data_IF_674976808516
#
_entry.id   IF_674976808516
#
_cell.length_a   1.000
_cell.length_b   1.000
_cell.length_c   1.000
_cell.angle_alpha   90.00
_cell.angle_beta   90.00
_cell.angle_gamma   90.00
#
_symmetry.space_group_name_H-M   'P 1'
#
loop_
_entity.id
_entity.type
_entity.pdbx_description
1 polymer ?
#
# COMPACT_ATOMS: atom_id res chain seq x y z
N UNK A 1 44.02 -15.50 37.54
CA UNK A 1 44.35 -15.51 35.46
C UNK A 1 43.02 -15.97 35.24
N UNK A 2 42.16 -15.24 34.29
CA UNK A 2 41.24 -15.63 33.52
C UNK A 2 42.04 -16.64 32.52
N UNK A 3 41.34 -17.93 32.42
CA UNK A 3 42.08 -19.00 31.22
C UNK A 3 41.44 -18.57 29.78
N UNK A 4 42.64 -18.54 28.79
CA UNK A 4 42.20 -18.24 28.22
C UNK A 4 41.23 -18.88 27.27
N UNK A 5 40.83 -19.82 27.29
CA UNK A 5 39.88 -20.67 26.81
C UNK A 5 38.62 -20.28 26.93
N UNK A 6 37.96 -19.50 27.97
CA UNK A 6 36.93 -19.04 28.69
C UNK A 6 36.64 -17.69 27.49
N UNK A 7 37.84 -17.11 26.92
CA UNK A 7 37.83 -16.13 26.21
C UNK A 7 37.06 -16.38 24.64
N UNK A 8 37.47 -17.25 24.52
CA UNK A 8 37.49 -18.06 22.98
C UNK A 8 35.76 -18.09 22.76
N UNK A 9 35.72 -18.92 23.51
CA UNK A 9 33.96 -19.75 23.89
C UNK A 9 33.01 -18.36 24.22
N UNK A 10 33.30 -17.32 24.72
CA UNK A 10 31.85 -16.50 24.85
C UNK A 10 32.09 -15.25 24.18
N UNK A 11 33.79 -14.43 24.53
CA UNK A 11 33.44 -13.64 23.34
C UNK A 11 33.40 -13.97 21.99
N UNK A 12 34.54 -14.46 21.30
CA UNK A 12 34.35 -14.68 20.13
C UNK A 12 32.83 -14.98 19.24
N UNK A 13 32.11 -15.52 19.83
CA UNK A 13 30.74 -16.07 18.86
C UNK A 13 29.81 -14.57 18.93
N UNK A 14 30.32 -13.36 20.26
CA UNK A 14 29.75 -12.39 20.59
C UNK A 14 30.02 -11.06 19.29
N UNK A 15 31.49 -11.24 19.25
CA UNK A 15 32.19 -10.24 18.02
C UNK A 15 32.23 -10.51 16.88
N UNK A 16 31.92 -12.15 16.33
CA UNK A 16 32.06 -12.35 15.13
C UNK A 16 29.73 -12.43 15.01
N UNK A 17 28.86 -11.88 16.30
CA UNK A 17 27.98 -11.74 15.71
C UNK A 17 27.34 -10.24 15.71
N UNK A 18 27.98 -9.96 16.21
CA UNK A 18 28.17 -8.49 15.81
C UNK A 18 28.37 -7.52 14.43
N UNK A 19 29.81 -8.08 14.51
CA UNK A 19 30.28 -7.61 13.49
C UNK A 19 29.88 -8.12 11.84
N UNK A 20 28.96 -9.34 11.77
CA UNK A 20 28.42 -10.09 11.02
C UNK A 20 27.18 -9.14 10.64
N UNK A 21 26.33 -9.03 11.71
CA UNK A 21 25.21 -8.18 11.74
C UNK A 21 25.53 -6.72 11.46
N UNK A 22 26.22 -6.02 11.49
CA UNK A 22 26.92 -4.66 10.93
C UNK A 22 26.99 -4.68 9.70
N UNK A 23 27.97 -5.70 9.13
CA UNK A 23 28.42 -6.06 8.24
C UNK A 23 27.09 -6.03 6.67
N UNK A 24 25.97 -6.45 7.29
CA UNK A 24 24.82 -7.23 6.53
C UNK A 24 23.62 -5.53 6.66
N UNK A 25 23.40 -5.20 8.04
CA UNK A 25 22.79 -3.79 8.48
C UNK A 25 23.67 -2.69 7.42
N UNK A 26 24.52 -2.69 7.43
CA UNK A 26 25.11 -1.70 6.71
C UNK A 26 24.92 -1.66 5.17
N UNK A 27 25.29 -2.76 4.80
CA UNK A 27 24.71 -3.28 3.00
C UNK A 27 23.36 -2.65 2.31
N UNK A 28 22.07 -3.20 3.87
CA UNK A 28 21.02 -3.02 3.55
C UNK A 28 20.43 -1.68 3.67
N UNK A 29 21.70 -0.69 4.58
CA UNK A 29 21.06 0.36 5.00
C UNK A 29 21.66 1.55 3.78
N UNK A 30 22.51 0.79 3.34
CA UNK A 30 23.09 2.10 1.87
C UNK A 30 23.02 1.72 0.87
N UNK A 31 21.97 0.95 0.26
CA UNK A 31 21.08 1.14 -0.66
C UNK A 31 19.86 2.47 -1.25
N UNK A 32 20.15 3.06 -1.63
CA UNK A 32 19.29 4.44 -1.79
C UNK A 32 18.03 3.43 -2.78
N UNK A 33 18.32 2.41 -3.47
CA UNK A 33 17.01 1.55 -4.38
C UNK A 33 16.14 1.26 -3.30
N UNK A 34 16.11 1.34 -1.83
CA UNK A 34 15.39 0.78 -0.81
C UNK A 34 14.16 1.43 -1.07
N UNK A 35 13.04 0.74 -2.10
CA UNK A 35 11.64 0.47 -1.93
C UNK A 35 11.70 -0.06 -0.88
N UNK A 36 11.13 0.85 0.04
CA UNK A 36 10.49 -0.29 1.80
C UNK A 36 8.99 -0.41 0.95
N UNK A 37 9.47 -2.18 0.31
CA UNK A 37 7.84 -2.81 -0.12
C UNK A 37 7.85 -3.48 1.04
N UNK A 38 6.97 -2.27 1.46
CA UNK A 38 5.97 -2.30 2.39
C UNK A 38 4.65 -2.96 1.80
N UNK A 39 4.92 -4.73 2.53
CA UNK A 39 3.79 -5.97 1.70
C UNK A 39 3.97 -6.14 0.01
N UNK A 40 5.21 -6.06 -0.58
CA UNK A 40 5.36 -6.61 -1.87
C UNK A 40 4.91 -8.32 -1.46
N UNK A 41 3.94 -8.66 -0.95
CA UNK A 41 3.56 -10.47 -1.22
C UNK A 41 3.62 -10.68 -2.42
N UNK A 42 5.24 -10.83 -2.67
CA UNK A 42 5.27 -11.67 -4.40
C UNK A 42 4.04 -12.95 -4.77
N UNK A 43 3.15 -12.36 -4.90
CA UNK A 43 2.37 -13.56 -6.34
C UNK A 43 3.00 -12.94 -7.17
N UNK A 44 3.31 -13.35 -8.34
CA UNK A 44 3.12 -13.21 -9.67
C UNK A 44 1.53 -13.54 -9.98
N UNK A 45 0.93 -12.54 -9.15
CA UNK A 45 -0.52 -11.19 -9.80
C UNK A 45 -0.19 -11.01 -10.94
N UNK A 46 -1.53 -11.45 -12.12
CA UNK A 46 -1.92 -11.20 -13.13
C UNK A 46 -2.45 -9.97 -12.66
N UNK A 47 -1.78 -8.53 -12.68
CA UNK A 47 -2.69 -7.07 -12.41
C UNK A 47 -3.51 -6.58 -13.67
N UNK A 48 -4.90 -7.13 -14.12
CA UNK A 48 -5.21 -7.15 -14.94
C UNK A 48 -5.32 -5.62 -14.80
N UNK A 49 -5.33 -4.37 -15.67
CA UNK A 49 -6.04 -3.22 -15.77
C UNK A 49 -7.28 -3.34 -16.14
N UNK A 50 -7.90 -3.52 -15.26
CA UNK A 50 -9.39 -3.49 -15.05
C UNK A 50 -10.25 -1.87 -15.33
N UNK A 51 -9.98 -1.19 -16.83
CA UNK A 51 -10.60 -0.22 -16.55
C UNK A 51 -12.24 -0.25 -17.09
N UNK A 52 -13.05 -1.22 -16.96
CA UNK A 52 -14.58 -1.57 -16.39
C UNK A 52 -14.50 -2.20 -15.36
N UNK A 53 -14.17 -2.32 -14.06
CA UNK A 53 -14.55 -3.38 -13.68
C UNK A 53 -14.36 -2.41 -11.90
N UNK A 54 -13.42 -1.62 -11.94
CA UNK A 54 -13.60 -0.70 -10.84
C UNK A 54 -13.83 0.70 -11.14
N UNK A 55 -15.47 1.63 -10.48
CA UNK A 55 -15.56 2.48 -10.95
C UNK A 55 -15.96 3.17 -9.82
N UNK A 56 -15.59 4.84 -9.87
CA UNK A 56 -15.93 5.51 -8.57
C UNK A 56 -17.00 6.22 -8.42
N UNK A 57 -17.80 6.34 -7.37
CA UNK A 57 -19.17 6.73 -7.68
C UNK A 57 -18.92 8.14 -6.43
N UNK A 58 -19.50 9.10 -6.84
CA UNK A 58 -19.35 10.51 -6.51
C UNK A 58 -17.97 11.04 -5.98
N UNK A 59 -17.56 10.58 -6.86
CA UNK A 59 -15.70 11.28 -7.68
C UNK A 59 -15.79 12.34 -7.91
N UNK A 60 -14.53 13.22 -7.78
CA UNK A 60 -14.67 14.32 -8.91
C UNK A 60 -13.23 14.67 -8.63
N UNK A 61 -12.85 14.94 -10.11
CA UNK A 61 -11.15 15.05 -10.53
C UNK A 61 -10.76 16.39 -9.75
N UNK A 62 -11.52 17.54 -9.03
CA UNK A 62 -11.28 18.49 -8.52
C UNK A 62 -11.86 18.76 -7.39
N UNK A 63 -11.40 19.20 -6.33
CA UNK A 63 -12.09 19.94 -4.61
C UNK A 63 -10.92 20.95 -4.70
N UNK A 64 -11.55 21.11 -3.45
CA UNK A 64 -10.91 23.07 -3.11
C UNK A 64 -10.05 22.26 -1.83
N UNK A 65 -8.66 23.09 -1.42
CA UNK A 65 -8.15 23.17 -0.36
C UNK A 65 -8.75 23.23 1.00
N UNK A 66 -8.47 21.96 1.89
CA UNK A 66 -9.13 21.10 3.21
C UNK A 66 -10.65 21.15 3.33
N UNK A 67 -10.70 20.29 1.90
CA UNK A 67 -12.11 19.39 1.78
C UNK A 67 -12.01 18.19 1.68
N UNK A 68 -12.87 17.60 2.13
CA UNK A 68 -12.96 15.89 2.31
C UNK A 68 -13.19 15.51 0.34
N UNK A 69 -12.09 14.49 0.42
CA UNK A 69 -12.40 13.97 -0.65
C UNK A 69 -13.16 12.44 -0.32
N UNK A 70 -14.36 12.65 -1.00
CA UNK A 70 -15.21 11.44 -0.59
C UNK A 70 -15.77 10.55 -1.53
N UNK A 71 -15.62 9.40 -1.70
CA UNK A 71 -16.56 8.46 -3.14
C UNK A 71 -16.31 7.10 -2.39
N UNK A 72 -17.12 6.59 -2.79
CA UNK A 72 -17.46 5.09 -2.99
C UNK A 72 -16.71 4.23 -4.35
N UNK A 73 -16.71 2.66 -4.67
CA UNK A 73 -16.51 2.31 -5.44
C UNK A 73 -17.46 1.13 -5.34
N UNK A 74 -17.61 1.09 -6.59
CA UNK A 74 -18.46 -0.35 -7.47
C UNK A 74 -17.26 -1.28 -8.34
N UNK A 75 -17.15 -1.95 -7.75
CA UNK A 75 -16.45 -3.44 -8.16
C UNK A 75 -17.59 -4.70 -8.82
N UNK A 76 -16.93 -4.47 -9.99
CA UNK A 76 -18.14 -5.49 -10.73
C UNK A 76 -17.10 -6.83 -11.49
N UNK A 77 -16.77 -7.77 -10.68
CA UNK A 77 -16.19 -9.07 -11.08
C UNK A 77 -16.47 -10.15 -10.52
N UNK A 78 -16.89 -10.93 -11.17
CA UNK A 78 -17.95 -12.49 -10.88
C UNK A 78 -16.61 -12.91 -10.40
N UNK A 79 -15.52 -13.34 -10.30
CA UNK A 79 -14.47 -13.73 -10.08
C UNK A 79 -13.62 -13.82 -8.62
N UNK A 80 -14.73 -12.75 -8.12
CA UNK A 80 -14.57 -11.76 -6.54
C UNK A 80 -15.70 -11.77 -6.17
N UNK A 81 -15.85 -12.67 -4.70
CA UNK A 81 -16.56 -12.80 -4.11
C UNK A 81 -16.24 -11.71 -2.64
N UNK A 82 -15.31 -12.24 -1.82
CA UNK A 82 -15.20 -11.38 -0.92
C UNK A 82 -13.56 -10.93 -0.97
N UNK A 83 -12.94 -10.24 -0.60
CA UNK A 83 -11.39 -9.68 -0.56
C UNK A 83 -11.13 -8.64 0.43
N UNK A 84 -10.20 -8.13 -0.30
CA UNK A 84 -9.30 -6.84 0.37
C UNK A 84 -9.32 -5.67 0.00
N UNK A 85 -9.50 -4.51 0.05
CA UNK A 85 -9.50 -3.16 -0.56
C UNK A 85 -8.53 -2.14 -0.18
N UNK A 86 -7.74 -1.67 -0.94
CA UNK A 86 -6.78 -0.99 -0.34
C UNK A 86 -6.87 0.40 -1.48
N UNK A 87 -7.21 2.27 -0.70
CA UNK A 87 -6.81 3.06 -0.92
C UNK A 87 -5.30 3.82 -0.72
N UNK A 88 -4.68 4.46 -2.23
CA UNK A 88 -3.68 4.60 -1.50
C UNK A 88 -3.34 6.13 -2.21
N UNK A 89 -3.44 7.10 -1.96
CA UNK A 89 -3.45 8.45 -2.30
C UNK A 89 -1.67 8.77 -2.24
N UNK A 90 -1.11 9.14 -3.70
CA UNK A 90 0.20 9.90 -3.69
C UNK A 90 0.74 11.21 -4.18
N UNK A 91 1.13 11.93 -3.55
CA UNK A 91 1.22 13.64 -4.09
C UNK A 91 2.04 13.16 -5.17
N UNK A 92 1.63 13.72 -6.31
CA UNK A 92 2.12 13.16 -7.65
C UNK A 92 2.96 15.06 -8.43
N UNK A 93 2.69 15.87 -7.13
CA UNK A 93 3.50 17.15 -7.47
C UNK A 93 4.54 17.18 -7.86
N UNK A 94 5.48 16.05 -7.57
CA UNK A 94 6.75 15.90 -7.89
C UNK A 94 7.09 15.06 -8.57
N UNK A 95 8.53 14.87 -9.26
CA UNK A 95 8.93 13.78 -10.11
C UNK A 95 8.82 12.29 -9.92
N UNK A 96 8.83 12.39 -8.04
CA UNK A 96 8.61 11.49 -7.07
C UNK A 96 7.42 11.02 -6.55
N UNK A 97 6.86 10.00 -6.73
CA UNK A 97 5.53 9.88 -6.20
C UNK A 97 5.83 9.76 -4.63
N UNK A 98 5.23 10.30 -3.39
CA UNK A 98 5.43 10.18 -2.23
C UNK A 98 3.74 9.80 -2.26
N UNK A 99 3.71 8.70 -1.27
CA UNK A 99 2.26 8.37 -0.34
C UNK A 99 2.25 9.46 0.69
N UNK A 100 1.05 9.94 0.22
CA UNK A 100 0.11 10.89 1.65
C UNK A 100 -0.64 10.69 2.51
N UNK A 101 -1.43 9.03 1.91
CA UNK A 101 -1.97 8.37 2.40
C UNK A 101 -2.63 7.07 2.17
N UNK A 102 -2.58 5.89 2.81
CA UNK A 102 -3.27 4.40 2.59
C UNK A 102 -4.02 4.13 3.60
N UNK A 103 -5.42 3.66 2.97
CA UNK A 103 -6.24 3.01 3.97
C UNK A 103 -6.83 1.59 3.33
N UNK A 104 -6.91 0.81 4.38
CA UNK A 104 -6.99 -0.73 3.99
C UNK A 104 -8.52 -1.37 4.93
N UNK A 105 -9.39 -1.75 4.18
CA UNK A 105 -10.69 -2.25 4.28
C UNK A 105 -10.51 -3.83 3.78
N UNK A 106 -10.30 -4.55 4.93
CA UNK A 106 -10.32 -5.95 5.10
C UNK A 106 -11.04 -7.16 5.03
N UNK A 107 -11.50 -8.06 4.56
CA UNK A 107 -12.74 -9.12 4.69
C UNK A 107 -13.79 -8.39 4.00
N UNK A 108 -13.80 -7.45 2.74
CA UNK A 108 -15.48 -6.72 2.04
C UNK A 108 -15.32 -8.21 1.27
N UNK A 109 -16.64 -8.28 1.47
CA UNK A 109 -17.70 -9.34 0.93
C UNK A 109 -18.53 -8.26 -0.12
N UNK A 110 -18.10 -8.69 -1.20
CA UNK A 110 -18.68 -7.36 -1.92
C UNK A 110 -20.15 -8.01 -2.95
N UNK A 111 -20.89 -9.12 -3.32
CA UNK A 111 -21.80 -9.47 -3.37
C UNK A 111 -23.11 -8.83 -2.24
N UNK A 112 -22.30 -8.96 -1.35
CA UNK A 112 -23.30 -8.83 0.33
C UNK A 112 -23.81 -7.12 0.06
N UNK A 113 -23.17 -6.66 -0.58
CA UNK A 113 -23.36 -5.36 -1.23
C UNK A 113 -23.62 -4.56 -1.87
N UNK A 114 -24.27 -5.32 -2.79
CA UNK A 114 -24.40 -4.61 -4.09
C UNK A 114 -23.38 -4.08 -4.95
N UNK A 115 -22.35 -4.80 -4.72
CA UNK A 115 -20.75 -4.54 -5.20
C UNK A 115 -20.49 -3.15 -5.33
N UNK A 116 -20.49 -2.24 -3.61
CA UNK A 116 -20.28 -1.01 -3.54
C UNK A 116 -19.38 -1.49 -1.90
N UNK A 117 -18.21 -0.94 -2.09
CA UNK A 117 -17.21 -0.40 -1.11
C UNK A 117 -16.41 0.81 -0.65
N UNK A 118 -16.10 0.80 0.19
CA UNK A 118 -16.04 0.28 1.57
C UNK A 118 -17.99 -0.39 1.59
N UNK A 119 -17.70 -1.72 2.38
CA UNK A 119 -18.46 -2.18 2.70
C UNK A 119 -19.36 -1.18 4.54
N UNK A 120 -20.29 -0.71 4.04
CA UNK A 120 -20.87 -0.09 5.25
C UNK A 120 -20.66 1.56 5.47
N UNK A 121 -19.77 1.86 4.62
CA UNK A 121 -19.40 3.21 4.56
C UNK A 121 -18.49 3.87 3.49
N UNK A 122 -18.41 5.03 3.59
CA UNK A 122 -17.82 5.50 2.42
C UNK A 122 -16.63 5.90 2.57
N UNK A 123 -15.53 5.86 1.58
CA UNK A 123 -14.10 6.79 1.79
C UNK A 123 -13.97 8.04 2.08
N UNK A 124 -13.08 8.55 2.89
CA UNK A 124 -13.24 9.80 3.13
C UNK A 124 -11.68 10.21 3.76
N UNK A 125 -11.29 11.22 3.31
CA UNK A 125 -9.83 11.76 3.42
C UNK A 125 -9.93 13.20 3.27
N UNK A 126 -8.89 14.00 4.36
CA UNK A 126 -8.61 15.70 3.99
C UNK A 126 -7.57 15.62 3.58
N UNK A 127 -8.12 17.02 2.66
CA UNK A 127 -6.83 17.10 1.53
C UNK A 127 -6.80 18.41 2.07
N UNK A 128 -5.54 18.64 2.61
CA UNK A 128 -5.31 19.92 3.12
C UNK A 128 -4.25 20.85 2.43
N UNK A 129 -3.34 20.41 1.58
CA UNK A 129 -2.60 20.68 0.62
C UNK A 129 -2.89 20.63 -0.79
N UNK A 130 -3.02 22.18 -1.58
CA UNK A 130 -2.99 22.25 -3.03
C UNK A 130 -2.10 21.17 -3.76
N UNK A 131 -2.53 20.92 -4.74
CA UNK A 131 -1.76 19.93 -5.47
C UNK A 131 -2.28 19.09 -6.92
N UNK A 132 -1.58 18.22 -7.15
CA UNK A 132 -1.94 17.13 -7.76
C UNK A 132 -1.63 16.11 -7.42
N UNK A 133 -2.69 14.94 -7.43
CA UNK A 133 -2.70 13.70 -6.56
C UNK A 133 -2.95 12.71 -7.47
N UNK A 134 -2.29 11.48 -7.31
CA UNK A 134 -2.93 10.21 -7.88
C UNK A 134 -3.12 9.24 -6.65
N UNK A 135 -4.98 9.00 -7.02
CA UNK A 135 -5.36 8.04 -6.51
C UNK A 135 -5.53 6.62 -7.15
N UNK A 136 -4.68 5.59 -6.28
CA UNK A 136 -4.51 4.35 -6.76
C UNK A 136 -5.75 3.54 -5.79
N UNK A 137 -6.51 2.59 -6.45
CA UNK A 137 -7.13 1.52 -5.98
C UNK A 137 -6.59 0.16 -6.09
N UNK A 138 -6.65 -0.61 -5.07
CA UNK A 138 -6.56 -1.79 -5.27
C UNK A 138 -7.60 -2.83 -4.77
N UNK A 139 -8.09 -4.06 -5.38
CA UNK A 139 -8.74 -5.38 -4.68
C UNK A 139 -8.24 -6.25 -4.86
N UNK A 140 -8.19 -7.12 -3.78
CA UNK A 140 -7.18 -7.99 -3.80
C UNK A 140 -8.42 -9.83 -3.45
N UNK A 141 -8.29 -10.82 -4.00
CA UNK A 141 -9.72 -11.81 -3.36
C UNK A 141 -9.02 -12.07 -2.30
N UNK A 142 -9.17 -13.26 -1.57
CA UNK A 142 -9.49 -13.51 -0.14
C UNK A 142 -8.27 -14.46 -0.15
N UNK A 143 -7.56 -14.63 -1.39
CA UNK A 143 -6.16 -15.83 -1.31
C UNK A 143 -5.00 -14.66 -1.98
N UNK A 144 -4.87 -13.61 -2.10
CA UNK A 144 -4.23 -12.97 -3.15
C UNK A 144 -3.82 -13.25 -3.98
N UNK A 145 -4.26 -14.37 -4.71
CA UNK A 145 -4.02 -15.01 -5.78
C UNK A 145 -4.56 -14.17 -7.06
N UNK A 146 -5.36 -13.45 -6.88
CA UNK A 146 -5.74 -12.43 -7.78
C UNK A 146 -6.02 -10.94 -7.46
N UNK A 147 -5.48 -9.66 -7.95
CA UNK A 147 -5.94 -8.07 -8.32
C UNK A 147 -6.60 -7.65 -9.12
N UNK A 148 -7.33 -6.47 -8.82
CA UNK A 148 -7.54 -5.75 -9.76
C UNK A 148 -7.45 -4.54 -9.41
N UNK A 149 -6.96 -3.61 -10.12
CA UNK A 149 -6.43 -2.43 -9.54
C UNK A 149 -6.75 -0.88 -10.84
N UNK A 150 -7.05 0.44 -10.62
CA UNK A 150 -7.22 1.32 -10.99
C UNK A 150 -6.61 2.40 -10.15
N UNK A 151 -6.31 3.63 -11.56
CA UNK A 151 -5.80 4.88 -11.30
C UNK A 151 -6.61 6.03 -11.67
N UNK A 152 -6.11 6.58 -10.85
CA UNK A 152 -7.65 8.07 -11.33
C UNK A 152 -6.11 9.38 -10.57
N UNK A 153 -6.32 10.80 -11.30
CA UNK A 153 -5.83 11.88 -10.89
C UNK A 153 -7.12 12.72 -10.45
N UNK A 154 -6.40 13.25 -9.02
CA UNK A 154 -7.39 14.18 -8.30
C UNK A 154 -6.79 15.74 -8.49
N UNK A 155 -6.93 16.69 -8.62
CA UNK A 155 -6.43 18.06 -8.32
C UNK A 155 -7.36 19.39 -7.67
N UNK A 156 -6.22 19.82 -6.34
CA UNK A 156 -6.63 20.14 -5.23
C UNK A 156 -6.15 22.18 -4.89
N UNK A 157 -7.03 22.90 -5.67
CA UNK A 157 -7.17 24.09 -5.72
C UNK A 157 -6.75 25.00 -4.46
#
# INVERSE_FOLDING_TARGET
MVKASAFVIYILPIVLSVSLGTAVMAETLGNSDRELNFLQFGGEGYSTSAKNEISLIGYTTEITQNSNLEFSINFSNSDFNCGDLYITIYDASTSEKQVLTQSGYLKQCFIQNNNILPVGERYSELISKPGLYEIYVEIFDEKYSKNVSMTTTLRVN
#
